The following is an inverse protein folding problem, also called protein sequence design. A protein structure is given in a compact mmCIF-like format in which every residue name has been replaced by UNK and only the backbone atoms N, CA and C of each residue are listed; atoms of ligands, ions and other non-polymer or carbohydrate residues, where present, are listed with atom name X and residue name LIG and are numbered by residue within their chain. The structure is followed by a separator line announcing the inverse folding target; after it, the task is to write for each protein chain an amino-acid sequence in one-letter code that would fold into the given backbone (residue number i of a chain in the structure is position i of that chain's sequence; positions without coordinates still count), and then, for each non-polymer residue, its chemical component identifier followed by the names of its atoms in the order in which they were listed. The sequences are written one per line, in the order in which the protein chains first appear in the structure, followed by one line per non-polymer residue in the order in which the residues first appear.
data_IF_449016234031
#
_entry.id   IF_449016234031
#
_cell.length_a   1.000
_cell.length_b   1.000
_cell.length_c   1.000
_cell.angle_alpha   90.00
_cell.angle_beta   90.00
_cell.angle_gamma   90.00
#
_symmetry.space_group_name_H-M   'P 1'
#
loop_
_entity.id
_entity.type
_entity.pdbx_description
1 polymer ?
#
# COMPACT_ATOMS: atom_id res chain seq x y z
N UNK A 1 -24.18 5.94 0.08
CA UNK A 1 -24.84 4.71 -0.63
C UNK A 1 -25.99 3.62 -0.44
N UNK A 2 -25.96 3.88 1.24
CA UNK A 2 -27.32 3.01 1.85
C UNK A 2 -27.26 1.64 1.84
N UNK A 3 -26.38 1.15 2.08
CA UNK A 3 -25.81 0.06 2.11
C UNK A 3 -25.91 -0.79 3.75
N UNK A 4 -26.38 -1.88 3.98
CA UNK A 4 -26.99 -1.91 5.49
C UNK A 4 -25.50 -3.14 5.39
N UNK A 5 -24.34 -2.95 7.16
CA UNK A 5 -23.42 -3.43 6.99
C UNK A 5 -23.24 -5.00 6.86
N UNK A 6 -24.40 -5.78 7.34
CA UNK A 6 -24.73 -7.15 7.07
C UNK A 6 -24.50 -7.67 5.20
N UNK A 7 -24.49 -6.40 4.24
CA UNK A 7 -24.37 -6.83 2.72
C UNK A 7 -23.25 -6.39 2.06
N UNK A 8 -22.48 -6.22 2.75
CA UNK A 8 -20.71 -6.19 2.63
C UNK A 8 -20.19 -7.18 2.88
N UNK A 9 -19.66 -7.87 1.72
CA UNK A 9 -19.09 -8.74 1.30
C UNK A 9 -17.57 -8.68 1.32
N UNK A 10 -17.24 -8.29 0.46
CA UNK A 10 -15.60 -7.53 0.61
C UNK A 10 -15.53 -6.40 0.98
N UNK A 11 -13.88 -5.73 1.66
CA UNK A 11 -13.22 -5.03 2.13
C UNK A 11 -12.20 -4.35 1.31
N UNK A 12 -11.57 -4.24 0.59
CA UNK A 12 -10.51 -3.93 0.50
C UNK A 12 -9.75 -2.41 0.98
N UNK A 13 -8.40 -2.77 1.73
CA UNK A 13 -7.90 -1.42 2.34
C UNK A 13 -6.59 -1.60 1.52
N UNK A 14 -6.71 -0.44 1.13
CA UNK A 14 -5.69 0.58 0.23
C UNK A 14 -4.36 0.68 0.77
N UNK A 15 -2.93 0.16 1.01
CA UNK A 15 -2.11 0.99 1.42
C UNK A 15 -0.84 1.28 0.25
N UNK A 16 -0.07 2.63 0.54
CA UNK A 16 0.33 2.47 0.12
C UNK A 16 1.91 1.61 0.71
N UNK A 17 3.11 1.68 -0.26
CA UNK A 17 3.88 1.04 0.44
C UNK A 17 5.03 1.78 1.49
N UNK A 18 4.44 3.54 1.10
CA UNK A 18 4.72 4.33 2.46
C UNK A 18 3.76 4.97 2.77
N UNK A 19 4.02 6.02 3.58
CA UNK A 19 3.05 6.94 4.16
C UNK A 19 3.38 8.21 3.88
N UNK A 20 2.30 9.48 3.48
CA UNK A 20 2.15 9.98 3.08
C UNK A 20 1.43 11.23 3.89
N UNK A 21 1.80 12.52 4.30
CA UNK A 21 0.76 13.10 5.02
C UNK A 21 0.83 14.50 4.32
N UNK A 22 -0.49 15.13 3.52
CA UNK A 22 -0.72 16.78 3.55
C UNK A 22 -1.04 17.44 4.81
N UNK A 23 0.10 18.93 5.11
CA UNK A 23 -0.55 19.59 6.32
C UNK A 23 0.07 19.01 7.34
N UNK A 24 -0.68 20.00 8.16
CA UNK A 24 0.42 19.92 9.87
C UNK A 24 -0.54 18.42 10.38
N UNK A 25 0.15 18.24 11.69
CA UNK A 25 -0.26 17.29 12.48
C UNK A 25 1.28 16.16 12.77
N UNK A 26 1.49 14.99 13.63
CA UNK A 26 2.51 14.34 13.51
C UNK A 26 2.19 13.33 12.80
N UNK A 27 3.61 13.05 11.99
CA UNK A 27 3.93 11.60 11.69
C UNK A 27 5.14 11.01 12.02
N UNK A 28 4.56 9.98 12.91
CA UNK A 28 5.79 8.87 12.92
C UNK A 28 6.34 8.63 11.78
N UNK A 29 8.10 8.62 12.77
CA UNK A 29 8.89 8.67 11.54
C UNK A 29 8.67 9.44 10.01
N UNK A 30 8.49 10.83 10.17
CA UNK A 30 8.23 11.38 9.56
C UNK A 30 9.89 11.86 8.64
N UNK A 31 9.87 11.52 7.33
CA UNK A 31 11.20 12.04 7.38
C UNK A 31 11.63 13.31 6.42
N UNK A 32 12.88 13.75 6.52
CA UNK A 32 13.50 15.02 6.38
C UNK A 32 13.39 15.43 4.79
N UNK A 33 13.04 16.77 4.76
CA UNK A 33 12.70 16.90 3.01
C UNK A 33 13.94 16.60 2.19
N UNK A 34 15.48 16.52 2.37
CA UNK A 34 16.43 15.62 1.80
C UNK A 34 16.05 13.82 1.41
N UNK A 35 15.88 13.33 2.68
CA UNK A 35 16.01 11.76 2.62
C UNK A 35 14.88 11.35 1.75
N UNK A 36 13.56 12.21 1.93
CA UNK A 36 12.33 11.94 0.99
C UNK A 36 12.63 12.43 -0.53
N UNK A 37 13.32 13.38 -0.90
CA UNK A 37 13.92 13.84 -2.51
C UNK A 37 15.00 12.64 -2.75
N UNK A 38 16.04 12.08 -1.64
CA UNK A 38 16.41 11.14 -1.64
C UNK A 38 16.12 9.96 -2.25
N UNK A 39 14.97 9.53 -1.50
CA UNK A 39 14.15 8.46 -1.69
C UNK A 39 13.36 7.95 -2.77
N UNK A 40 13.00 9.27 -3.16
CA UNK A 40 12.11 9.66 -4.47
C UNK A 40 10.80 9.55 -4.17
N UNK A 41 10.72 9.85 -2.70
CA UNK A 41 9.42 9.65 -1.86
C UNK A 41 8.57 10.99 -2.02
N UNK A 42 9.03 11.84 -2.63
CA UNK A 42 8.40 13.13 -3.00
C UNK A 42 6.99 13.37 -3.80
N UNK A 43 5.94 13.31 -3.30
CA UNK A 43 4.51 13.40 -3.61
C UNK A 43 3.95 15.29 -3.54
N UNK A 44 2.98 15.18 -4.39
CA UNK A 44 2.28 16.51 -4.26
C UNK A 44 0.90 16.36 -4.47
N UNK A 45 0.13 16.90 -3.46
CA UNK A 45 -1.29 16.93 -3.45
C UNK A 45 -1.75 17.49 -5.13
N UNK A 46 -2.59 16.89 -5.58
CA UNK A 46 -3.34 17.34 -6.95
C UNK A 46 -3.85 18.71 -6.84
N UNK A 47 -5.00 19.17 -6.09
CA UNK A 47 -5.60 19.95 -6.22
C UNK A 47 -4.91 21.24 -5.88
N UNK A 48 -4.05 20.95 -4.32
CA UNK A 48 -3.45 22.38 -3.81
C UNK A 48 -2.17 22.53 -4.35
N UNK A 49 -1.50 21.31 -5.07
CA UNK A 49 0.07 21.30 -5.07
C UNK A 49 0.96 21.56 -4.23
N UNK A 50 0.81 21.03 -2.56
CA UNK A 50 1.18 21.10 -1.55
C UNK A 50 1.89 20.23 -1.76
N UNK A 51 3.11 19.89 -1.18
CA UNK A 51 3.74 18.91 -1.23
C UNK A 51 3.53 18.11 0.33
N UNK A 52 3.50 16.52 0.08
CA UNK A 52 3.31 15.95 0.40
C UNK A 52 4.33 15.39 1.53
N UNK A 53 4.29 15.23 2.89
CA UNK A 53 5.32 15.00 4.05
C UNK A 53 5.39 13.29 4.24
N UNK A 54 6.52 12.70 3.89
CA UNK A 54 6.08 11.32 3.52
C UNK A 54 7.37 10.55 4.93
N UNK A 55 6.93 9.38 5.28
CA UNK A 55 7.42 8.61 5.89
C UNK A 55 7.54 7.07 5.46
N UNK A 56 8.07 5.94 6.31
CA UNK A 56 8.20 4.57 5.68
C UNK A 56 7.04 4.08 6.09
N UNK A 57 6.84 2.81 6.03
CA UNK A 57 5.35 2.04 5.90
C UNK A 57 5.42 1.82 7.91
N UNK A 58 4.24 2.28 8.09
CA UNK A 58 3.60 2.04 9.45
C UNK A 58 2.75 1.01 10.03
N UNK A 59 3.30 -0.29 10.65
CA UNK A 59 2.61 -1.26 10.79
C UNK A 59 1.49 -1.09 11.95
N UNK A 60 1.79 -0.19 12.86
CA UNK A 60 0.77 0.37 14.02
C UNK A 60 -0.31 0.99 13.93
N UNK A 61 -0.04 1.79 12.65
CA UNK A 61 -0.54 2.29 11.76
C UNK A 61 -1.94 2.08 11.01
N UNK A 62 -1.02 0.80 10.27
CA UNK A 62 -1.90 -0.46 9.95
C UNK A 62 -2.53 -0.76 10.09
N UNK A 63 -2.47 -1.53 11.19
CA UNK A 63 -2.93 -2.36 12.65
C UNK A 63 -4.39 -1.74 12.66
N UNK A 64 -4.34 -0.70 13.30
CA UNK A 64 -5.22 -0.08 13.74
C UNK A 64 -6.33 0.50 12.41
N UNK A 65 -5.67 0.47 11.53
CA UNK A 65 -7.02 0.63 10.56
C UNK A 65 -7.30 -1.15 10.04
N UNK A 66 -6.67 -2.43 9.96
CA UNK A 66 -7.35 -3.83 10.18
C UNK A 66 -8.21 -3.43 11.26
N UNK A 67 -8.37 -3.19 12.41
CA UNK A 67 -9.11 -3.43 13.30
C UNK A 67 -10.50 -2.49 13.59
N UNK A 68 -9.94 -1.16 12.40
CA UNK A 68 -11.13 -0.19 12.36
C UNK A 68 -12.24 -0.41 11.05
N UNK A 69 -11.99 -1.51 10.20
CA UNK A 69 -12.81 -1.71 9.22
C UNK A 69 -12.91 -3.28 8.63
N UNK A 70 -12.38 -3.91 9.46
CA UNK A 70 -11.99 -5.78 9.36
C UNK A 70 -12.20 -6.07 7.83
N UNK A 71 -11.41 -5.78 6.65
CA UNK A 71 -11.15 -6.25 5.60
C UNK A 71 -10.68 -7.25 5.42
N UNK A 72 -11.60 -7.97 4.34
CA UNK A 72 -11.27 -9.20 3.65
C UNK A 72 -10.02 -9.46 2.83
N UNK A 73 -9.18 -8.53 2.29
CA UNK A 73 -7.74 -8.34 1.99
C UNK A 73 -7.32 -6.82 1.74
N UNK A 74 -5.87 -6.77 1.62
CA UNK A 74 -5.17 -5.59 1.26
C UNK A 74 -4.75 -5.67 -0.09
N UNK A 75 -5.10 -4.41 -0.49
CA UNK A 75 -3.87 -3.62 -1.49
C UNK A 75 -2.93 -2.85 -1.27
N UNK A 76 -1.57 -3.19 -1.75
CA UNK A 76 -0.30 -2.15 -1.53
C UNK A 76 0.17 -1.81 -2.91
N UNK A 77 -0.11 -0.56 -2.69
CA UNK A 77 0.26 0.20 -4.05
C UNK A 77 2.00 0.81 -4.12
N UNK A 78 2.96 1.41 -5.00
CA UNK A 78 3.33 2.11 -5.14
C UNK A 78 4.59 1.00 -4.67
N UNK A 79 4.53 0.19 -4.80
CA UNK A 79 5.89 -0.81 -4.17
C UNK A 79 6.78 -0.68 -4.92
N UNK A 80 6.72 0.07 -6.33
CA UNK A 80 7.93 0.14 -7.29
C UNK A 80 8.64 1.69 -7.20
N UNK A 81 7.74 2.17 -6.32
CA UNK A 81 8.96 3.80 -5.68
C UNK A 81 9.66 3.14 -4.51
N UNK A 82 9.79 2.09 -3.90
CA UNK A 82 10.47 1.33 -2.97
C UNK A 82 11.44 0.54 -3.65
N UNK A 83 10.97 -0.19 -4.67
CA UNK A 83 11.45 -1.39 -5.16
C UNK A 83 11.65 -1.32 -6.34
N UNK A 84 12.30 0.04 -7.21
CA UNK A 84 12.27 0.36 -8.64
C UNK A 84 12.29 -1.13 -10.11
N UNK A 85 12.69 -2.44 -9.52
CA UNK A 85 12.53 -3.21 -10.40
C UNK A 85 11.64 -3.98 -10.08
N UNK A 86 10.47 -3.62 -9.54
CA UNK A 86 9.11 -4.19 -9.07
C UNK A 86 8.40 -3.66 -9.88
N UNK A 87 8.71 -2.62 -11.14
CA UNK A 87 7.88 -1.62 -11.85
C UNK A 87 7.68 -2.78 -13.21
N UNK A 88 6.02 -2.44 -13.48
CA UNK A 88 5.75 -2.96 -14.37
C UNK A 88 5.41 -4.63 -14.30
N UNK A 89 6.00 -5.15 -13.12
CA UNK A 89 5.87 -6.65 -12.62
C UNK A 89 4.61 -7.42 -13.22
N UNK A 90 3.98 -8.48 -12.93
CA UNK A 90 2.23 -8.74 -13.30
C UNK A 90 2.32 -10.43 -12.42
N UNK A 91 3.42 -10.39 -12.49
CA UNK A 91 3.83 -12.05 -11.49
C UNK A 91 4.49 -11.78 -10.52
N UNK A 92 3.74 -12.92 -9.15
CA UNK A 92 4.48 -12.70 -8.28
C UNK A 92 5.95 -13.30 -7.58
N UNK A 93 5.77 -13.86 -8.59
CA UNK A 93 7.37 -15.11 -8.67
C UNK A 93 8.36 -13.72 -9.35
N UNK A 94 8.31 -12.96 -10.10
CA UNK A 94 8.78 -11.98 -10.76
C UNK A 94 9.39 -10.97 -9.59
N UNK A 95 8.45 -10.17 -8.99
CA UNK A 95 9.15 -9.42 -7.98
C UNK A 95 10.25 -9.40 -7.07
N UNK A 96 10.99 -8.49 -7.39
CA UNK A 96 12.42 -8.46 -6.82
C UNK A 96 12.03 -9.20 -5.00
N UNK A 97 13.50 -9.83 -4.64
CA UNK A 97 13.19 -10.63 -3.25
C UNK A 97 12.64 -9.85 -2.11
N UNK A 98 13.43 -8.27 -1.71
CA UNK A 98 13.38 -7.66 -1.12
C UNK A 98 11.95 -7.04 -0.73
N UNK A 99 10.75 -7.00 -2.02
CA UNK A 99 9.82 -6.65 -2.39
C UNK A 99 8.82 -7.73 -1.63
N UNK A 100 8.81 -8.74 -2.17
CA UNK A 100 8.19 -10.21 -1.80
C UNK A 100 8.24 -10.41 -0.22
N UNK A 101 9.59 -9.98 0.31
CA UNK A 101 9.82 -9.89 1.74
C UNK A 101 9.03 -8.88 2.63
N UNK A 102 8.27 -7.91 1.58
CA UNK A 102 8.20 -6.68 2.30
C UNK A 102 6.42 -6.83 2.44
N UNK A 103 5.82 -7.49 1.20
CA UNK A 103 4.15 -8.15 1.49
C UNK A 103 4.52 -9.19 2.43
N UNK A 104 5.20 -10.37 2.41
CA UNK A 104 5.34 -11.36 3.39
C UNK A 104 5.26 -10.96 4.89
N UNK A 105 6.08 -9.90 5.10
CA UNK A 105 5.98 -9.55 6.42
C UNK A 105 4.74 -8.52 6.90
N UNK A 106 4.08 -7.79 6.08
CA UNK A 106 3.10 -6.86 6.17
C UNK A 106 1.81 -8.02 6.50
N UNK A 107 2.11 -9.37 5.68
CA UNK A 107 0.88 -9.61 5.95
C UNK A 107 0.83 -10.96 7.46
N UNK A 108 2.33 -10.96 7.92
CA UNK A 108 2.86 -12.05 8.85
C UNK A 108 2.16 -10.87 9.80
N UNK A 109 2.31 -9.88 9.98
CA UNK A 109 2.42 -9.09 11.02
C UNK A 109 0.84 -8.48 10.97
N UNK A 110 0.40 -8.54 10.22
CA UNK A 110 -1.24 -8.00 9.83
C UNK A 110 -2.26 -8.88 9.85
N UNK A 111 -1.72 -9.92 9.52
CA UNK A 111 -3.11 -11.70 10.07
C UNK A 111 -4.25 -11.37 8.76
N UNK A 112 -4.04 -10.34 7.34
CA UNK A 112 -4.79 -9.99 6.66
C UNK A 112 -3.78 -10.25 5.13
N UNK A 113 -4.68 -11.07 3.90
CA UNK A 113 -3.89 -11.23 2.84
C UNK A 113 -3.84 -10.27 2.16
N UNK A 114 -2.64 -9.84 1.24
CA UNK A 114 -2.41 -8.69 0.41
C UNK A 114 -2.74 -9.61 -1.17
N UNK A 115 -3.52 -8.99 -1.77
CA UNK A 115 -3.96 -9.92 -2.96
C UNK A 115 -3.89 -8.63 -4.11
N UNK A 116 -3.65 -7.74 -3.61
CA UNK A 116 -3.67 -6.87 -5.18
C UNK A 116 -1.99 -5.80 -4.72
N UNK A 117 -0.98 -5.82 -6.08
CA UNK A 117 0.46 -5.21 -5.56
C UNK A 117 0.36 -4.31 -6.62
N UNK A 118 0.36 -3.00 -6.45
CA UNK A 118 0.71 -2.07 -7.59
C UNK A 118 1.63 -1.81 -7.49
N UNK A 119 2.22 -2.45 -8.97
CA UNK A 119 3.84 -1.83 -9.39
C UNK A 119 3.79 -0.98 -10.48
N UNK A 120 3.30 -0.20 -10.91
CA UNK A 120 3.28 1.27 -10.95
C UNK A 120 1.78 2.01 -11.31
N UNK A 121 2.10 3.31 -12.52
CA UNK A 121 0.95 3.97 -12.47
C UNK A 121 0.05 3.29 -13.96
N UNK A 122 0.07 2.90 -14.29
CA UNK A 122 -0.74 2.22 -15.46
C UNK A 122 -1.68 1.08 -14.84
N UNK A 123 -3.00 0.94 -15.62
CA UNK A 123 -4.12 -0.31 -14.64
C UNK A 123 -3.48 -1.41 -14.52
N UNK A 124 -2.78 -1.90 -15.44
CA UNK A 124 -2.19 -3.01 -16.01
C UNK A 124 -0.89 -3.36 -14.68
N UNK A 125 -0.51 -2.47 -14.61
CA UNK A 125 0.57 -2.80 -13.65
C UNK A 125 0.54 -3.06 -12.39
N UNK A 126 0.24 -4.10 -12.53
CA UNK A 126 -0.49 -5.11 -11.10
C UNK A 126 -0.16 -6.10 -10.95
N UNK A 127 -0.01 -6.63 -9.78
CA UNK A 127 0.00 -8.39 -9.79
C UNK A 127 -1.25 -8.45 -9.00
N UNK A 128 -2.10 -9.66 -9.66
CA UNK A 128 -3.41 -10.03 -9.03
C UNK A 128 -3.34 -11.06 -7.91
N UNK A 129 -3.94 -11.36 -6.92
CA UNK A 129 -3.25 -12.64 -6.35
C UNK A 129 -4.75 -13.79 -5.85
N UNK A 130 -6.06 -12.41 -6.23
CA UNK A 130 -7.08 -12.94 -5.58
C UNK A 130 -7.69 -14.24 -5.31
N UNK A 131 -7.47 -14.58 -6.89
CA UNK A 131 -7.55 -16.16 -7.27
C UNK A 131 -7.15 -16.86 -6.48
N UNK A 132 -5.88 -17.33 -6.35
CA UNK A 132 -4.94 -17.85 -5.48
C UNK A 132 -4.95 -17.83 -3.77
N UNK A 133 -5.05 -16.83 -3.51
CA UNK A 133 -5.56 -16.30 -2.09
C UNK A 133 -6.64 -16.56 -1.28
N UNK A 134 -8.00 -16.04 -2.03
CA UNK A 134 -9.51 -16.13 -2.16
C UNK A 134 -10.12 -16.83 -2.55
N UNK A 135 -10.07 -17.45 -3.41
CA UNK A 135 -10.18 -18.80 -4.20
C UNK A 135 -11.44 -17.99 -5.05
N UNK A 136 -11.26 -16.51 -5.17
CA UNK A 136 -12.30 -15.83 -6.08
C UNK A 136 -12.08 -16.04 -7.29
N UNK A 137 -12.59 -16.30 -8.14
CA UNK A 137 -12.20 -16.68 -9.92
C UNK A 137 -13.04 -14.96 -10.60
#
# INVERSE_FOLDING_TARGET
VGIGPKRVDEVILVFKSYVTRVGAGPLEGELSEEDAERLGLVEYATVTGRRRRSAPFNLNLARRAIILNSPTQIAITKIDTLYPQAKGVREYSKLPREAREFIERIEEELKTPVTLIGTGPRVEDMVDLRGEKLGID
#
